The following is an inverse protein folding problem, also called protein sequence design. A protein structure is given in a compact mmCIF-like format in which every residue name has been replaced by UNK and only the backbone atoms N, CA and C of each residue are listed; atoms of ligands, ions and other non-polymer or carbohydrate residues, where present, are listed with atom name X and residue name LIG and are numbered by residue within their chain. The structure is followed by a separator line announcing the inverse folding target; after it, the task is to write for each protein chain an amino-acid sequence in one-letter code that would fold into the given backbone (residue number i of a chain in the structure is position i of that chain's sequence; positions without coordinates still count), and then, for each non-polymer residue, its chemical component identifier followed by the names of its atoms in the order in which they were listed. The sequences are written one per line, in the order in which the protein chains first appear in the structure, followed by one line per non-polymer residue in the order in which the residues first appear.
data_IF_245214335114
#
_entry.id   IF_245214335114
#
_cell.length_a   1.000
_cell.length_b   1.000
_cell.length_c   1.000
_cell.angle_alpha   90.00
_cell.angle_beta   90.00
_cell.angle_gamma   90.00
#
_symmetry.space_group_name_H-M   'P 1'
#
loop_
_entity.id
_entity.type
_entity.pdbx_description
1 polymer ?
#
# COMPACT_ATOMS: atom_id res chain seq x y z
N UNK A 1 -29.08 6.18 -31.16
CA UNK A 1 -28.67 5.45 -30.18
C UNK A 1 -27.27 6.01 -29.96
N UNK A 2 -27.59 6.42 -28.10
CA UNK A 2 -26.30 6.86 -27.82
C UNK A 2 -25.83 5.96 -26.60
N UNK A 3 -24.41 5.54 -26.70
CA UNK A 3 -24.22 4.99 -25.72
C UNK A 3 -24.09 4.82 -23.95
N UNK A 4 -24.04 4.54 -23.25
CA UNK A 4 -24.25 4.81 -21.66
C UNK A 4 -23.04 5.09 -21.44
N UNK A 5 -22.71 6.20 -20.47
CA UNK A 5 -21.68 6.30 -19.39
C UNK A 5 -20.42 6.32 -19.36
N UNK A 6 -19.27 7.31 -19.77
CA UNK A 6 -18.50 7.05 -19.01
C UNK A 6 -18.16 7.55 -17.54
N UNK A 7 -17.71 6.51 -16.78
CA UNK A 7 -17.83 6.85 -15.41
C UNK A 7 -16.47 7.13 -14.90
N UNK A 8 -16.09 8.52 -14.13
CA UNK A 8 -15.24 8.70 -13.44
C UNK A 8 -14.23 8.44 -13.51
N UNK A 9 -13.32 7.82 -14.49
CA UNK A 9 -11.49 7.59 -14.88
C UNK A 9 -11.38 8.78 -14.71
N UNK A 10 -9.72 9.46 -13.63
CA UNK A 10 -9.47 9.97 -13.90
C UNK A 10 -8.29 9.71 -15.46
N UNK A 11 -8.01 10.81 -16.15
CA UNK A 11 -7.15 10.73 -17.75
C UNK A 11 -6.23 9.91 -16.94
N UNK A 12 -5.35 8.54 -17.64
CA UNK A 12 -4.41 8.72 -17.83
C UNK A 12 -3.08 9.26 -18.42
N UNK A 13 -2.21 9.93 -17.50
CA UNK A 13 -0.85 10.23 -18.46
C UNK A 13 -0.57 9.71 -19.53
N UNK A 14 -0.50 10.20 -21.44
CA UNK A 14 -0.38 9.47 -22.14
C UNK A 14 1.00 8.38 -21.69
N UNK A 15 0.43 7.14 -22.01
CA UNK A 15 0.85 6.13 -21.95
C UNK A 15 1.63 5.84 -23.16
N UNK A 16 3.26 5.10 -23.39
CA UNK A 16 3.37 4.51 -24.69
C UNK A 16 3.07 3.43 -25.34
N UNK A 17 1.63 3.58 -25.94
CA UNK A 17 0.82 2.61 -26.80
C UNK A 17 2.16 1.45 -26.97
N UNK A 18 2.75 0.22 -26.06
CA UNK A 18 3.42 -0.88 -27.01
C UNK A 18 3.24 -2.12 -26.45
N UNK A 19 2.65 -2.64 -27.48
CA UNK A 19 2.17 -4.21 -27.15
C UNK A 19 3.34 -4.78 -26.06
N UNK A 20 4.33 -4.73 -25.92
CA UNK A 20 5.08 -5.59 -24.26
C UNK A 20 4.97 -4.33 -23.22
N UNK A 21 4.35 -3.52 -23.13
CA UNK A 21 3.68 -2.66 -21.96
C UNK A 21 3.19 -2.99 -20.62
N UNK A 22 2.94 -3.99 -20.81
CA UNK A 22 2.31 -4.92 -20.29
C UNK A 22 3.39 -5.98 -19.04
N UNK A 23 4.46 -6.26 -20.25
CA UNK A 23 5.37 -7.14 -19.71
C UNK A 23 6.59 -6.68 -18.43
N UNK A 24 5.64 -6.53 -17.19
CA UNK A 24 6.91 -6.09 -15.95
C UNK A 24 7.93 -7.35 -15.57
N UNK A 25 8.69 -7.04 -15.05
CA UNK A 25 10.04 -8.23 -13.63
C UNK A 25 8.54 -8.48 -12.69
N UNK A 26 7.39 -7.85 -12.33
CA UNK A 26 6.53 -7.82 -11.36
C UNK A 26 5.77 -9.23 -12.32
N UNK A 27 4.95 -9.06 -13.57
CA UNK A 27 4.05 -10.53 -13.82
C UNK A 27 4.84 -11.52 -14.19
N UNK A 28 6.13 -11.59 -14.38
CA UNK A 28 7.74 -12.77 -14.52
C UNK A 28 7.26 -13.22 -13.32
N UNK A 29 7.68 -12.25 -11.92
CA UNK A 29 7.67 -12.97 -10.74
C UNK A 29 6.30 -13.61 -10.18
N UNK A 30 5.34 -12.95 -10.43
CA UNK A 30 4.06 -13.46 -10.27
C UNK A 30 3.94 -14.85 -10.80
N UNK A 31 3.88 -15.01 -12.35
CA UNK A 31 3.39 -16.18 -13.28
C UNK A 31 4.37 -17.16 -12.58
N UNK A 32 5.85 -17.24 -12.28
CA UNK A 32 6.52 -18.05 -11.81
C UNK A 32 5.94 -18.35 -10.21
N UNK A 33 6.19 -17.59 -9.68
CA UNK A 33 5.22 -18.00 -8.07
C UNK A 33 4.00 -18.70 -8.11
N UNK A 34 3.04 -18.43 -9.22
CA UNK A 34 2.00 -19.30 -9.18
C UNK A 34 2.10 -20.60 -10.11
N UNK A 35 3.48 -20.74 -11.16
CA UNK A 35 3.45 -21.92 -11.41
C UNK A 35 4.55 -22.79 -10.67
N UNK A 36 6.10 -22.97 -11.11
CA UNK A 36 7.26 -23.11 -10.68
C UNK A 36 7.81 -23.14 -9.58
N UNK A 37 7.32 -22.26 -8.94
CA UNK A 37 7.62 -21.99 -7.74
C UNK A 37 6.39 -22.47 -6.14
N UNK A 38 5.97 -22.58 -6.85
CA UNK A 38 3.87 -23.15 -6.40
C UNK A 38 4.12 -24.34 -5.60
N UNK A 39 4.22 -24.71 -4.25
CA UNK A 39 3.88 -26.22 -3.61
C UNK A 39 3.46 -27.44 -4.48
N UNK A 40 2.15 -26.70 -4.60
CA UNK A 40 1.06 -27.86 -5.07
C UNK A 40 1.63 -28.21 -6.63
N UNK A 41 1.74 -27.07 -7.89
CA UNK A 41 2.19 -27.48 -8.94
C UNK A 41 3.62 -28.40 -9.38
N UNK A 42 4.63 -28.27 -8.14
CA UNK A 42 5.58 -28.47 -8.57
C UNK A 42 5.83 -30.33 -7.96
N UNK A 43 4.48 -30.30 -6.62
CA UNK A 43 4.57 -32.05 -6.76
C UNK A 43 3.44 -32.69 -7.46
N UNK A 44 3.10 -31.63 -8.14
CA UNK A 44 2.28 -32.68 -9.26
C UNK A 44 2.93 -33.29 -10.21
N UNK A 45 4.77 -32.37 -10.61
CA UNK A 45 5.53 -32.63 -11.60
C UNK A 45 5.96 -34.06 -11.23
N UNK A 46 6.23 -35.15 -10.35
CA UNK A 46 6.66 -36.20 -10.01
C UNK A 46 5.20 -37.17 -10.19
N UNK A 47 4.09 -36.35 -9.58
CA UNK A 47 3.22 -37.87 -10.08
C UNK A 47 2.71 -37.28 -11.82
N UNK A 48 2.42 -36.57 -12.31
CA UNK A 48 2.63 -36.83 -14.15
C UNK A 48 3.85 -37.65 -14.01
N UNK A 49 5.10 -37.39 -14.33
CA UNK A 49 5.91 -38.48 -14.39
C UNK A 49 6.02 -40.10 -14.47
N UNK A 50 5.12 -40.02 -12.22
CA UNK A 50 4.82 -41.47 -12.16
C UNK A 50 3.97 -42.20 -13.00
N UNK A 51 2.55 -41.22 -13.69
CA UNK A 51 1.74 -41.55 -14.47
C UNK A 51 1.92 -42.06 -15.44
N UNK A 52 3.54 -41.64 -16.04
CA UNK A 52 3.84 -42.09 -17.65
C UNK A 52 4.93 -43.46 -17.39
N UNK A 53 4.60 -43.99 -16.25
CA UNK A 53 5.66 -45.22 -15.81
C UNK A 53 7.12 -44.74 -15.80
N UNK A 54 7.45 -43.66 -15.35
CA UNK A 54 8.76 -43.66 -15.50
C UNK A 54 9.36 -43.99 -14.01
N UNK A 55 10.75 -44.73 -14.21
CA UNK A 55 11.17 -45.66 -13.10
C UNK A 55 11.61 -44.50 -11.72
N UNK A 56 11.38 -45.52 -10.34
CA UNK A 56 11.61 -43.86 -9.19
C UNK A 56 13.40 -43.67 -9.08
N UNK A 57 13.88 -44.44 -9.67
CA UNK A 57 15.57 -44.25 -9.78
C UNK A 57 16.00 -43.43 -11.20
N UNK A 58 15.02 -42.61 -11.97
CA UNK A 58 15.38 -42.35 -12.85
C UNK A 58 16.08 -40.70 -12.40
N UNK A 59 16.80 -40.30 -12.78
CA UNK A 59 17.56 -38.92 -12.62
C UNK A 59 16.74 -37.58 -12.91
N UNK A 60 15.70 -37.53 -13.53
CA UNK A 60 14.29 -36.43 -13.89
C UNK A 60 13.76 -36.93 -12.93
N UNK A 61 13.28 -38.32 -12.62
CA UNK A 61 12.33 -38.40 -11.06
C UNK A 61 12.99 -38.19 -9.86
N UNK A 62 14.30 -38.05 -9.64
CA UNK A 62 14.80 -37.62 -7.72
C UNK A 62 14.98 -36.36 -8.37
N UNK A 63 15.31 -35.52 -9.39
CA UNK A 63 15.21 -34.51 -9.61
C UNK A 63 14.20 -33.53 -9.39
N UNK A 64 12.78 -34.12 -9.66
CA UNK A 64 11.36 -33.54 -9.61
C UNK A 64 11.05 -33.38 -8.35
N UNK A 65 11.33 -34.57 -7.39
CA UNK A 65 11.41 -34.71 -5.97
C UNK A 65 12.25 -33.63 -5.08
N UNK A 66 13.11 -33.70 -5.61
CA UNK A 66 13.73 -32.71 -4.94
C UNK A 66 13.97 -31.43 -5.14
N UNK A 67 13.34 -30.81 -6.15
CA UNK A 67 12.48 -29.50 -6.35
C UNK A 67 11.21 -29.42 -5.56
N UNK A 68 10.05 -30.14 -6.09
CA UNK A 68 9.17 -30.21 -5.44
C UNK A 68 9.19 -30.14 -3.25
N UNK A 69 10.45 -31.04 -3.06
CA UNK A 69 10.76 -30.76 -1.57
C UNK A 69 11.65 -29.11 -1.30
N UNK A 70 12.17 -28.90 -2.30
CA UNK A 70 13.08 -27.84 -1.85
C UNK A 70 11.74 -26.69 -1.80
N UNK A 71 11.02 -26.34 -3.24
CA UNK A 71 10.19 -25.65 -3.21
C UNK A 71 8.93 -25.61 -1.77
N UNK A 72 8.28 -26.62 -1.49
CA UNK A 72 7.82 -26.85 -0.56
C UNK A 72 8.38 -26.82 0.79
N UNK A 73 9.79 -26.88 1.27
CA UNK A 73 10.83 -26.08 2.41
C UNK A 73 10.55 -24.81 2.51
N UNK A 74 10.91 -23.98 0.97
CA UNK A 74 11.17 -22.67 0.79
C UNK A 74 9.44 -22.16 1.28
N UNK A 75 8.21 -22.77 1.05
CA UNK A 75 7.30 -22.24 1.44
C UNK A 75 6.74 -22.34 2.92
N UNK A 76 7.25 -23.58 3.41
CA UNK A 76 7.01 -23.85 5.01
C UNK A 76 8.05 -22.73 5.35
N UNK A 77 8.97 -22.41 5.10
CA UNK A 77 9.86 -21.64 5.60
C UNK A 77 9.12 -20.28 5.81
N UNK A 78 8.48 -19.89 4.39
CA UNK A 78 8.18 -18.80 4.67
C UNK A 78 7.27 -18.33 5.47
N UNK A 79 6.25 -19.03 5.83
CA UNK A 79 4.62 -19.56 6.65
C UNK A 79 5.59 -19.53 7.99
N UNK A 80 6.16 -19.63 8.17
CA UNK A 80 6.61 -20.13 9.86
C UNK A 80 7.42 -18.43 9.88
N UNK A 81 7.86 -18.19 8.79
CA UNK A 81 9.12 -16.69 8.88
C UNK A 81 7.71 -15.51 9.20
N UNK A 82 6.18 -15.50 8.67
CA UNK A 82 5.23 -14.89 8.79
C UNK A 82 4.50 -15.25 9.82
N UNK A 83 4.90 -16.06 10.31
CA UNK A 83 4.17 -16.57 12.00
C UNK A 83 4.67 -15.87 12.98
N UNK A 84 6.52 -15.92 13.14
CA UNK A 84 6.90 -15.30 14.09
C UNK A 84 7.27 -13.80 13.44
N UNK A 85 7.09 -12.96 12.64
CA UNK A 85 7.22 -11.64 12.55
C UNK A 85 6.06 -11.10 12.50
N UNK A 86 4.95 -11.78 12.59
CA UNK A 86 3.36 -11.29 12.72
C UNK A 86 2.39 -11.67 13.56
N UNK A 87 3.05 -12.81 14.24
CA UNK A 87 2.14 -13.59 15.47
C UNK A 87 0.86 -13.93 14.39
N UNK A 88 -0.37 -14.31 15.68
CA UNK A 88 -1.34 -14.75 15.19
C UNK A 88 -1.95 -14.37 14.93
N UNK A 89 -2.76 -14.58 13.37
CA UNK A 89 -3.58 -14.00 12.68
C UNK A 89 -5.08 -13.26 13.47
N UNK A 90 -5.86 -12.27 13.70
CA UNK A 90 -6.92 -11.84 14.80
C UNK A 90 -8.22 -12.84 13.23
N UNK A 91 -8.87 -13.23 14.29
CA UNK A 91 -10.14 -13.08 13.70
C UNK A 91 -11.18 -12.05 13.37
N UNK A 92 -11.73 -12.01 11.95
CA UNK A 92 -12.05 -10.56 11.21
C UNK A 92 -13.21 -10.90 10.76
N UNK A 93 -14.37 -10.36 11.28
CA UNK A 93 -16.03 -10.28 11.33
C UNK A 93 -16.40 -8.84 10.42
N UNK A 94 -16.43 -8.80 9.40
CA UNK A 94 -16.98 -7.63 8.56
C UNK A 94 -17.77 -6.52 8.96
N UNK A 95 -18.99 -7.98 9.55
CA UNK A 95 -20.19 -6.63 10.66
C UNK A 95 -20.19 -6.30 11.81
N UNK A 96 -18.62 -6.85 12.52
CA UNK A 96 -18.36 -5.54 14.11
C UNK A 96 -17.22 -5.51 13.65
N UNK A 97 -16.63 -4.74 11.96
CA UNK A 97 -15.67 -3.77 12.32
C UNK A 97 -16.47 -2.46 11.57
N UNK A 98 -15.68 -1.76 12.12
CA UNK A 98 -15.71 -0.06 11.87
C UNK A 98 -14.18 0.65 11.20
N UNK A 99 -14.56 0.70 10.29
CA UNK A 99 -12.96 1.06 9.53
C UNK A 99 -12.79 2.44 9.39
N UNK A 100 -12.05 2.63 10.08
CA UNK A 100 -11.63 4.42 10.05
C UNK A 100 -10.54 4.53 8.49
N UNK A 101 -10.88 5.10 7.61
CA UNK A 101 -9.87 5.61 6.23
C UNK A 101 -9.77 6.87 6.30
N UNK A 102 -8.16 7.15 6.07
CA UNK A 102 -7.97 8.68 5.95
C UNK A 102 -7.75 9.34 4.35
N UNK A 103 -7.82 10.08 3.80
CA UNK A 103 -7.79 10.70 2.72
C UNK A 103 -8.59 9.87 1.72
N UNK A 104 -9.61 9.42 1.83
CA UNK A 104 -10.52 8.67 1.50
C UNK A 104 -11.84 8.99 0.45
N UNK A 105 -11.12 10.71 0.29
CA UNK A 105 -12.35 11.05 -0.78
C UNK A 105 -11.77 10.99 -1.95
N UNK A 106 -10.33 10.50 -2.22
CA UNK A 106 -10.12 10.06 -3.61
C UNK A 106 -8.85 8.92 -3.82
N UNK A 107 -8.61 8.59 -5.19
CA UNK A 107 -7.53 7.59 -4.97
C UNK A 107 -7.91 6.27 -4.81
N UNK A 108 -6.70 6.06 -3.96
CA UNK A 108 -6.34 4.32 -3.27
C UNK A 108 -7.61 4.16 -1.85
N UNK A 109 -7.66 5.70 -1.48
CA UNK A 109 -8.23 5.73 0.22
C UNK A 109 -10.07 5.29 -0.15
N UNK A 110 -10.42 5.96 -1.44
CA UNK A 110 -11.92 5.78 -2.22
C UNK A 110 -12.02 4.40 -2.77
N UNK A 111 -10.91 3.81 -3.24
CA UNK A 111 -11.31 2.53 -3.98
C UNK A 111 -11.09 1.67 -2.30
N UNK A 112 -10.87 1.70 -1.27
CA UNK A 112 -10.70 0.95 -0.05
C UNK A 112 -11.83 1.02 0.19
N UNK A 113 -12.71 2.27 0.73
CA UNK A 113 -13.73 2.69 1.39
C UNK A 113 -14.91 2.67 0.30
N UNK A 114 -15.26 2.24 -1.21
CA UNK A 114 -16.03 1.76 -1.86
C UNK A 114 -16.39 -0.15 -1.49
N UNK A 115 -14.96 -0.40 -1.35
CA UNK A 115 -15.05 -1.69 -1.27
C UNK A 115 -15.23 -2.39 -0.39
N UNK A 116 -15.09 -1.93 0.63
CA UNK A 116 -15.37 -2.44 2.45
C UNK A 116 -17.63 -1.74 2.42
N UNK A 117 -17.77 -0.61 2.00
CA UNK A 117 -18.72 -0.12 1.82
C UNK A 117 -20.01 -1.58 1.17
N UNK A 118 -19.24 -1.84 -0.52
CA UNK A 118 -19.94 -2.77 -1.07
C UNK A 118 -20.14 -4.45 -0.22
N UNK A 119 -19.13 -4.50 0.79
CA UNK A 119 -19.05 -5.32 1.68
C UNK A 119 -19.86 -5.47 2.55
N UNK A 120 -20.33 -4.52 2.94
CA UNK A 120 -20.98 -4.61 4.32
C UNK A 120 -20.97 -3.96 5.44
N UNK A 121 -19.37 -3.55 5.82
CA UNK A 121 -18.85 -3.29 7.04
C UNK A 121 -18.89 -1.56 7.13
N UNK A 122 -19.07 -1.36 8.25
CA UNK A 122 -19.06 0.24 8.42
C UNK A 122 -17.78 1.08 8.10
N UNK A 123 -18.17 1.93 7.33
CA UNK A 123 -16.56 2.37 7.09
C UNK A 123 -17.29 4.17 7.35
N UNK A 124 -16.23 5.08 8.16
CA UNK A 124 -15.65 6.01 7.87
C UNK A 124 -14.47 6.66 7.41
N UNK A 125 -14.85 7.88 6.68
CA UNK A 125 -14.01 8.67 5.67
C UNK A 125 -13.28 9.86 6.24
N UNK A 126 -11.86 10.24 6.75
CA UNK A 126 -11.55 11.51 6.90
C UNK A 126 -10.95 12.23 5.53
N UNK A 127 -11.97 13.43 5.05
CA UNK A 127 -11.36 14.06 4.23
C UNK A 127 -11.43 15.52 4.20
N UNK A 128 -10.13 16.73 3.79
CA UNK A 128 -10.70 17.62 3.77
C UNK A 128 -11.86 17.98 2.94
N UNK A 129 -11.75 17.30 1.90
CA UNK A 129 -13.16 17.64 0.40
C UNK A 129 -13.97 16.35 1.12
N UNK A 130 -15.30 17.22 0.40
CA UNK A 130 -16.51 16.53 0.88
C UNK A 130 -16.01 15.35 -0.25
N UNK A 131 -16.82 14.27 0.11
CA UNK A 131 -17.01 13.27 -0.75
C UNK A 131 -18.18 13.03 -1.80
N UNK A 132 -17.84 13.05 -3.10
CA UNK A 132 -18.88 12.69 -4.30
C UNK A 132 -20.01 11.87 -3.61
N UNK A 133 -19.28 10.63 -3.62
CA UNK A 133 -20.41 9.72 -3.53
C UNK A 133 -20.70 9.15 -1.83
N UNK A 134 -20.65 10.24 -0.93
CA UNK A 134 -20.45 10.32 0.29
C UNK A 134 -22.27 9.26 0.70
N UNK A 135 -23.03 8.37 -0.20
CA UNK A 135 -23.78 8.20 0.25
C UNK A 135 -24.06 6.50 0.00
N UNK A 136 -22.89 5.57 -0.52
CA UNK A 136 -22.37 4.68 -0.55
C UNK A 136 -22.53 3.78 0.52
N UNK A 137 -23.83 2.28 -0.01
CA UNK A 137 -24.20 1.92 1.58
C UNK A 137 -22.76 1.78 2.65
N UNK A 138 -23.07 2.28 3.91
CA UNK A 138 -22.31 1.59 4.91
C UNK A 138 -21.16 2.43 4.85
N UNK A 139 -20.71 3.76 4.31
CA UNK A 139 -19.97 4.61 3.65
C UNK A 139 -20.74 6.10 4.51
N UNK A 140 -19.53 6.84 5.49
CA UNK A 140 -19.88 7.62 6.19
C UNK A 140 -18.41 8.83 6.23
N UNK A 141 -18.46 9.67 5.63
CA UNK A 141 -17.99 10.80 5.91
C UNK A 141 -17.90 11.89 6.09
N UNK A 142 -16.52 12.21 6.63
CA UNK A 142 -16.43 13.59 8.25
C UNK A 142 -15.44 14.55 7.26
N UNK A 143 -15.85 15.24 7.63
CA UNK A 143 -14.69 16.94 7.01
C UNK A 143 -13.90 17.06 8.05
N UNK A 144 -12.65 16.41 8.04
CA UNK A 144 -11.46 16.21 9.20
C UNK A 144 -10.10 16.88 8.45
N UNK A 145 -9.38 17.72 8.75
CA UNK A 145 -8.23 17.69 8.38
C UNK A 145 -6.98 17.28 9.68
N UNK A 146 -6.50 16.00 8.84
CA UNK A 146 -5.77 15.01 10.09
C UNK A 146 -3.93 15.52 10.76
N UNK A 147 -4.27 16.95 9.83
CA UNK A 147 -2.75 18.11 10.55
C UNK A 147 -3.56 18.79 11.83
N UNK A 148 -4.44 18.42 11.78
CA UNK A 148 -4.69 19.10 12.94
C UNK A 148 -5.84 18.03 13.77
N UNK A 149 -4.86 17.74 14.75
CA UNK A 149 -5.27 16.75 16.07
C UNK A 149 -6.62 17.08 17.14
N UNK A 150 -6.84 18.53 17.31
CA UNK A 150 -8.55 18.89 17.75
C UNK A 150 -9.43 18.37 16.87
N UNK A 151 -9.43 18.83 15.42
CA UNK A 151 -10.41 17.71 14.67
C UNK A 151 -10.18 16.62 14.62
N UNK A 152 -9.36 15.85 14.17
CA UNK A 152 -9.12 14.19 14.78
C UNK A 152 -9.29 13.99 15.97
N UNK A 153 -9.15 14.26 16.98
CA UNK A 153 -9.89 13.89 18.32
C UNK A 153 -11.61 14.57 18.30
N UNK A 154 -11.59 15.12 17.87
CA UNK A 154 -13.16 15.19 17.84
C UNK A 154 -13.87 14.46 16.81
N UNK A 155 -13.49 14.38 15.76
CA UNK A 155 -13.99 13.59 15.01
C UNK A 155 -14.06 11.59 15.11
N UNK A 156 -12.77 11.12 16.27
CA UNK A 156 -12.76 10.23 16.84
C UNK A 156 -13.95 9.93 17.61
N UNK A 157 -14.04 11.31 18.64
CA UNK A 157 -15.00 10.44 19.37
C UNK A 157 -16.92 10.81 18.56
N UNK A 158 -16.96 11.59 17.87
CA UNK A 158 -18.28 10.95 16.67
C UNK A 158 -18.31 9.97 16.22
N UNK A 159 -17.09 9.52 15.47
CA UNK A 159 -16.96 7.89 14.86
C UNK A 159 -17.65 6.55 15.94
N UNK A 160 -17.26 7.35 17.02
CA UNK A 160 -17.19 6.31 18.42
C UNK A 160 -18.96 5.75 18.79
N UNK A 161 -19.19 7.56 18.87
CA UNK A 161 -20.63 7.67 19.21
C UNK A 161 -21.20 7.33 18.10
N UNK A 162 -21.22 7.38 16.90
CA UNK A 162 -22.35 7.19 15.61
C UNK A 162 -22.13 5.82 14.69
N UNK A 163 -20.75 5.00 15.05
CA UNK A 163 -20.97 3.95 14.20
C UNK A 163 -20.14 3.17 15.01
N UNK A 164 -20.02 3.35 16.41
CA UNK A 164 -19.36 2.18 17.01
C UNK A 164 -17.59 2.23 17.05
N UNK A 165 -17.38 1.56 17.85
CA UNK A 165 -15.38 1.55 18.52
C UNK A 165 -15.11 1.22 17.33
N UNK A 166 -14.34 2.25 16.30
CA UNK A 166 -12.90 1.95 15.41
C UNK A 166 -12.28 0.48 15.51
N UNK A 167 -12.08 -0.27 14.76
CA UNK A 167 -11.50 -1.50 14.88
C UNK A 167 -9.64 -1.77 13.96
N UNK A 168 -10.29 -0.96 13.06
CA UNK A 168 -9.50 -0.64 11.53
C UNK A 168 -9.38 0.50 11.22
N UNK A 169 -7.43 0.84 11.50
CA UNK A 169 -7.40 2.29 11.15
C UNK A 169 -6.30 2.55 10.17
N UNK A 170 -6.57 3.29 8.85
CA UNK A 170 -6.05 3.04 7.81
C UNK A 170 -6.01 4.60 7.16
N UNK A 171 -4.15 4.87 7.59
CA UNK A 171 -3.91 5.99 7.37
C UNK A 171 -3.19 5.97 6.23
N UNK A 172 -3.90 6.71 5.43
CA UNK A 172 -3.57 7.15 3.68
C UNK A 172 -3.59 8.30 3.01
N UNK A 173 -4.11 9.52 4.28
CA UNK A 173 -4.28 11.25 3.71
C UNK A 173 -2.46 11.31 3.95
N UNK A 174 -2.45 12.14 2.42
CA UNK A 174 -1.01 12.42 1.95
C UNK A 174 -1.00 14.03 1.44
N UNK A 175 -0.37 14.59 1.45
CA UNK A 175 -0.13 15.10 0.52
C UNK A 175 1.37 15.31 -0.77
N UNK A 176 1.46 16.21 -1.35
CA UNK A 176 3.16 16.48 -2.22
C UNK A 176 2.96 17.32 -2.85
N UNK A 177 4.01 18.45 -2.64
CA UNK A 177 4.33 19.51 -3.10
C UNK A 177 5.13 19.85 -4.32
N UNK A 178 6.21 18.68 -4.63
CA UNK A 178 6.52 18.53 -5.80
C UNK A 178 7.86 19.47 -6.20
N UNK A 179 8.66 20.53 -5.12
CA UNK A 179 9.31 21.56 -5.57
C UNK A 179 10.77 21.03 -4.79
N UNK A 180 12.08 22.15 -5.39
CA UNK A 180 13.31 21.41 -4.69
C UNK A 180 13.66 22.41 -3.33
N UNK A 181 14.39 21.57 -2.72
CA UNK A 181 14.20 22.22 -1.15
C UNK A 181 14.78 23.70 -1.15
N UNK A 182 15.03 24.21 -2.02
CA UNK A 182 15.09 25.65 -1.98
C UNK A 182 14.65 26.86 -3.01
N UNK A 183 13.09 25.99 -2.82
CA UNK A 183 12.01 26.81 -4.02
C UNK A 183 10.81 26.16 -2.67
N UNK A 184 10.86 25.43 -1.73
CA UNK A 184 10.01 25.17 -0.74
C UNK A 184 9.97 26.39 0.34
N UNK A 185 8.54 26.92 0.74
CA UNK A 185 8.52 27.67 1.65
C UNK A 185 8.51 26.66 2.50
N UNK A 186 8.80 27.45 3.87
CA UNK A 186 8.38 26.76 5.19
C UNK A 186 7.18 26.28 5.14
N UNK A 187 6.53 26.78 5.03
CA UNK A 187 4.48 26.24 5.31
C UNK A 187 4.52 25.37 4.40
N UNK A 188 4.96 25.46 3.63
CA UNK A 188 4.75 24.26 2.33
C UNK A 188 5.49 22.48 2.89
N UNK A 189 6.48 22.85 4.05
CA UNK A 189 7.40 22.29 4.52
C UNK A 189 6.64 21.49 5.86
N UNK A 190 6.27 22.31 6.71
CA UNK A 190 5.68 22.24 7.56
C UNK A 190 4.30 21.60 7.35
N UNK A 191 3.31 21.74 6.59
CA UNK A 191 2.39 21.28 5.92
C UNK A 191 2.42 20.05 5.20
N UNK A 192 3.54 19.62 4.54
CA UNK A 192 3.43 18.18 4.15
C UNK A 192 4.49 17.43 5.58
N UNK A 193 4.70 17.56 6.44
CA UNK A 193 5.28 17.00 7.50
C UNK A 193 3.97 17.13 8.37
N UNK A 194 3.31 17.88 8.68
CA UNK A 194 2.34 17.74 9.47
C UNK A 194 1.01 16.60 8.99
N UNK A 195 0.34 16.80 7.56
CA UNK A 195 -0.29 16.12 6.87
C UNK A 195 0.42 14.43 6.69
N UNK A 196 1.43 14.55 6.62
CA UNK A 196 2.25 13.30 5.92
C UNK A 196 2.95 12.58 7.08
N UNK A 197 3.33 12.70 8.36
CA UNK A 197 4.15 11.99 9.34
C UNK A 197 3.34 12.22 10.68
N UNK A 198 2.66 13.45 10.82
CA UNK A 198 1.88 13.67 12.72
C UNK A 198 0.55 13.55 12.04
N UNK A 199 0.00 13.59 11.20
CA UNK A 199 -1.52 12.99 11.22
C UNK A 199 -1.42 11.61 11.32
N UNK A 200 -0.57 10.42 10.95
CA UNK A 200 -0.98 9.55 11.35
C UNK A 200 -0.35 9.56 12.99
N UNK A 201 0.62 9.89 13.64
CA UNK A 201 0.23 9.81 14.45
C UNK A 201 -0.52 10.64 15.68
N UNK A 202 -1.39 11.30 15.23
CA UNK A 202 -2.83 12.08 15.10
C UNK A 202 -3.68 11.48 15.75
N UNK A 203 -4.26 10.34 14.26
CA UNK A 203 -4.75 9.70 14.48
C UNK A 203 -4.86 8.37 15.62
N UNK A 204 -3.21 7.90 15.30
CA UNK A 204 -3.26 6.43 16.33
C UNK A 204 -3.11 6.88 17.52
N UNK A 205 -2.83 8.36 18.41
CA UNK A 205 -3.71 8.97 19.41
C UNK A 205 -4.92 9.29 20.03
N UNK A 206 -5.05 9.45 18.59
CA UNK A 206 -7.08 9.36 18.62
C UNK A 206 -7.70 8.47 18.88
N UNK A 207 -7.70 7.48 17.88
CA UNK A 207 -8.14 6.12 17.60
C UNK A 207 -7.62 5.29 18.47
N UNK A 208 -6.72 4.75 18.74
CA UNK A 208 -5.81 3.61 19.25
C UNK A 208 -6.39 3.13 20.82
N UNK A 209 -6.50 3.92 21.79
CA UNK A 209 -7.01 4.07 22.88
C UNK A 209 -8.23 3.32 23.08
N UNK A 210 -9.28 3.34 22.15
CA UNK A 210 -10.74 2.78 21.82
C UNK A 210 -10.36 1.53 21.55
N UNK A 211 -9.63 1.63 20.27
CA UNK A 211 -9.23 0.09 20.07
C UNK A 211 -8.44 -0.88 20.96
N UNK A 212 -8.01 -0.24 21.95
CA UNK A 212 -7.17 -1.51 23.25
C UNK A 212 -8.58 -1.59 24.21
N UNK A 213 -8.77 -0.50 24.43
CA UNK A 213 -9.83 -0.73 25.37
C UNK A 213 -11.28 -1.80 25.16
N UNK A 214 -11.21 -1.64 24.02
CA UNK A 214 -12.45 -2.87 22.87
C UNK A 214 -12.17 -4.03 23.40
N UNK A 215 -10.84 -4.50 23.34
CA UNK A 215 -9.93 -6.10 23.67
C UNK A 215 -10.65 -6.96 22.25
N UNK A 216 -11.29 -6.38 21.44
CA UNK A 216 -11.49 -6.98 20.17
C UNK A 216 -10.24 -7.34 19.22
N UNK A 217 -9.44 -6.71 19.45
CA UNK A 217 -7.98 -6.83 18.68
C UNK A 217 -8.36 -5.23 17.56
N UNK A 218 -7.50 -5.55 16.45
CA UNK A 218 -7.77 -3.96 15.73
C UNK A 218 -6.46 -4.58 14.64
N UNK A 219 -6.35 -3.52 13.39
CA UNK A 219 -5.86 -3.57 12.24
C UNK A 219 -5.21 -2.08 12.37
N UNK A 220 -3.91 -2.04 12.26
CA UNK A 220 -3.33 -0.20 11.85
C UNK A 220 -2.46 -0.22 10.55
N UNK A 221 -3.22 0.11 9.30
CA UNK A 221 -2.47 0.42 8.19
C UNK A 221 -1.64 2.13 8.19
N UNK A 222 -0.46 1.46 7.87
CA UNK A 222 0.34 2.89 7.58
C UNK A 222 0.67 2.55 5.81
N UNK A 223 0.07 3.80 5.03
CA UNK A 223 0.94 3.52 3.28
C UNK A 223 1.60 4.74 3.51
N UNK A 224 3.41 4.07 3.04
CA UNK A 224 4.04 4.74 3.06
C UNK A 224 4.82 4.90 1.77
N UNK A 225 5.82 5.07 1.19
CA UNK A 225 6.24 4.79 -0.03
C UNK A 225 7.81 4.43 -0.55
N UNK A 226 8.61 4.20 -1.47
CA UNK A 226 9.96 4.04 -1.28
C UNK A 226 10.79 4.93 -1.80
N UNK A 227 10.15 6.72 -1.52
CA UNK A 227 10.79 7.43 -1.77
C UNK A 227 11.16 7.61 -0.32
N UNK A 228 10.74 7.42 0.96
CA UNK A 228 10.73 6.93 1.92
C UNK A 228 12.13 6.63 2.33
N UNK A 229 12.63 5.67 1.34
CA UNK A 229 13.59 4.50 1.58
C UNK A 229 14.85 5.18 0.76
N UNK A 230 14.98 5.80 -0.47
CA UNK A 230 15.42 6.03 -1.39
C UNK A 230 15.99 7.99 -1.77
N UNK A 231 14.62 8.62 -1.05
CA UNK A 231 15.15 10.15 -1.69
C UNK A 231 14.78 9.79 -3.61
N UNK A 232 14.19 11.53 -3.53
CA UNK A 232 14.29 11.53 -4.94
C UNK A 232 14.50 13.30 -4.67
N UNK A 233 14.73 14.12 -5.95
CA UNK A 233 15.07 15.86 -6.45
C UNK A 233 13.14 15.82 -6.43
N UNK A 234 13.24 17.01 -5.72
CA UNK A 234 11.92 17.39 -5.75
C UNK A 234 10.73 16.92 -4.49
N UNK A 235 11.48 15.93 -3.58
CA UNK A 235 10.79 15.37 -2.99
C UNK A 235 10.79 15.48 -1.39
N UNK A 236 12.18 16.35 -1.28
CA UNK A 236 13.15 16.23 0.27
C UNK A 236 12.05 15.96 1.25
N UNK A 237 11.04 17.23 1.39
CA UNK A 237 9.88 16.94 2.45
C UNK A 237 9.14 15.83 2.47
N UNK A 238 8.31 15.05 1.08
CA UNK A 238 7.87 14.23 1.40
C UNK A 238 8.62 12.88 1.60
N UNK A 239 9.81 13.05 1.28
CA UNK A 239 10.88 11.43 1.68
C UNK A 239 11.24 11.43 2.97
N UNK A 240 11.11 12.71 3.53
CA UNK A 240 11.65 12.72 5.13
C UNK A 240 10.34 12.33 6.11
N UNK A 241 8.98 12.48 5.49
CA UNK A 241 7.64 12.31 5.64
C UNK A 241 7.34 11.14 5.84
N UNK A 242 7.45 10.19 4.86
CA UNK A 242 7.37 8.49 4.38
C UNK A 242 8.93 7.89 5.31
N UNK A 243 9.74 8.00 5.16
CA UNK A 243 10.97 8.08 6.10
C UNK A 243 10.25 7.74 7.49
N UNK A 244 10.04 8.65 8.07
CA UNK A 244 9.57 9.13 9.97
C UNK A 244 8.72 8.04 10.01
N UNK A 245 7.33 7.57 8.89
CA UNK A 245 6.34 6.94 8.78
C UNK A 245 6.53 5.53 9.15
N UNK A 246 7.67 5.28 8.04
CA UNK A 246 8.05 3.94 8.21
C UNK A 246 8.70 3.55 9.52
N UNK A 247 9.47 4.19 10.13
CA UNK A 247 10.36 4.20 11.55
C UNK A 247 9.24 4.20 12.44
N UNK A 248 8.19 5.37 12.69
CA UNK A 248 7.38 5.19 13.60
C UNK A 248 6.41 4.01 13.31
N UNK A 249 5.71 3.37 12.26
CA UNK A 249 4.88 2.16 12.85
C UNK A 249 6.25 0.82 12.85
N UNK A 250 7.75 1.14 12.71
CA UNK A 250 8.10 0.03 13.36
C UNK A 250 8.10 -0.11 14.82
N UNK A 251 8.22 0.82 15.32
CA UNK A 251 8.34 1.51 16.98
C UNK A 251 7.09 1.07 17.16
N UNK A 252 5.86 1.55 16.88
CA UNK A 252 4.84 1.49 17.74
C UNK A 252 4.25 -0.13 17.11
N UNK A 253 4.25 -0.52 16.17
CA UNK A 253 4.45 -2.09 15.68
C UNK A 253 5.19 -2.92 16.92
N UNK A 254 6.36 -3.17 17.27
CA UNK A 254 6.89 -3.33 18.37
C UNK A 254 6.39 -3.25 20.06
N UNK A 255 5.87 -1.62 20.55
CA UNK A 255 5.17 -1.54 21.48
C UNK A 255 3.42 -2.11 21.29
N UNK A 256 3.34 -2.63 20.20
CA UNK A 256 1.44 -3.25 20.58
C UNK A 256 2.14 -4.61 20.86
N UNK A 257 3.19 -5.33 19.85
CA UNK A 257 3.16 -6.62 20.17
C UNK A 257 3.93 -7.17 21.18
N UNK A 258 4.34 -6.38 22.15
CA UNK A 258 4.51 -6.59 23.77
C UNK A 258 3.40 -6.42 24.59
N UNK A 259 2.73 -5.31 24.29
CA UNK A 259 1.55 -5.37 25.30
C UNK A 259 0.12 -5.23 24.80
N UNK A 260 0.03 -5.77 23.53
CA UNK A 260 -1.27 -6.02 22.60
C UNK A 260 -1.83 -7.03 21.74
N UNK A 261 -0.95 -8.13 21.13
CA UNK A 261 -0.25 -9.04 20.53
C UNK A 261 -1.89 -8.42 19.67
N UNK A 262 -2.92 -9.08 19.98
CA UNK A 262 -4.41 -8.62 19.03
C UNK A 262 -4.56 -7.71 18.28
N UNK A 263 -3.44 -6.46 18.61
CA UNK A 263 -3.80 -5.15 17.63
C UNK A 263 -2.38 -5.57 16.63
N UNK A 264 -2.98 -6.02 14.98
CA UNK A 264 -2.15 -6.04 14.22
C UNK A 264 -1.80 -4.85 13.34
N UNK A 265 -0.37 -4.84 12.62
CA UNK A 265 0.03 -3.68 12.21
C UNK A 265 0.27 -4.20 10.90
N UNK A 266 -0.04 -3.44 10.05
CA UNK A 266 0.11 -3.45 8.32
C UNK A 266 1.21 -2.23 7.77
N UNK A 267 2.16 -2.61 7.54
CA UNK A 267 2.85 -1.91 6.73
C UNK A 267 2.64 -1.77 4.97
N UNK A 268 2.53 -0.86 4.29
CA UNK A 268 2.88 -1.07 2.58
C UNK A 268 3.30 0.19 2.43
N UNK A 269 4.83 -0.29 1.40
CA UNK A 269 5.44 0.72 0.58
C UNK A 269 4.90 0.39 -0.95
N UNK A 270 4.21 1.26 -1.24
CA UNK A 270 4.21 1.79 -2.84
C UNK A 270 5.22 2.14 -3.43
N UNK A 271 5.31 2.02 -4.78
CA UNK A 271 5.90 2.73 -6.03
C UNK A 271 5.24 3.94 -6.27
N UNK A 272 5.32 4.14 -7.30
CA UNK A 272 4.74 5.44 -8.15
C UNK A 272 3.19 4.46 -8.58
N UNK A 273 2.40 5.72 -7.52
CA UNK A 273 0.89 4.88 -8.17
C UNK A 273 0.15 5.60 -9.28
N UNK A 274 -0.37 5.77 -9.76
CA UNK A 274 -1.74 5.89 -10.97
C UNK A 274 -2.20 6.65 -10.14
N UNK A 275 -2.34 7.56 -9.50
CA UNK A 275 -3.56 8.42 -8.13
C UNK A 275 -2.93 10.17 -8.89
N UNK A 276 -4.11 10.71 -8.72
CA UNK A 276 -3.72 12.19 -9.05
C UNK A 276 -3.13 12.67 -7.94
N UNK A 277 -2.68 12.43 -6.82
CA UNK A 277 -1.47 12.61 -6.18
C UNK A 277 -0.33 12.94 -6.46
N UNK A 278 0.02 11.78 -7.86
CA UNK A 278 1.26 11.83 -8.69
C UNK A 278 0.74 12.45 -9.98
N UNK A 279 0.04 13.12 -10.39
CA UNK A 279 -0.48 13.06 -11.99
C UNK A 279 0.72 14.32 -12.58
N UNK A 280 0.85 13.51 -13.85
CA UNK A 280 2.11 14.37 -14.58
C UNK A 280 3.85 13.71 -14.19
N UNK A 281 3.61 12.98 -13.58
CA UNK A 281 4.99 12.12 -13.25
C UNK A 281 5.49 11.23 -13.95
N UNK A 282 6.48 11.43 -14.55
CA UNK A 282 7.40 10.42 -15.83
C UNK A 282 7.74 9.21 -15.01
N UNK A 283 7.27 8.10 -15.31
CA UNK A 283 7.76 6.54 -14.90
C UNK A 283 9.06 6.45 -15.14
N UNK A 284 9.62 5.83 -14.17
CA UNK A 284 11.86 6.45 -14.69
C UNK A 284 11.88 4.82 -15.63
N UNK A 285 11.06 3.60 -15.06
CA UNK A 285 11.46 2.50 -16.15
C UNK A 285 9.84 1.55 -16.18
N UNK A 286 9.20 1.60 -17.23
CA UNK A 286 7.89 -0.04 -17.22
C UNK A 286 8.12 -1.03 -16.73
N UNK A 287 9.98 -1.74 -16.85
CA UNK A 287 9.82 -2.46 -17.01
C UNK A 287 10.76 -2.92 -15.30
N UNK A 288 11.45 -2.02 -15.09
CA UNK A 288 12.08 -2.19 -13.66
C UNK A 288 11.15 -1.97 -12.82
N UNK A 289 10.61 -0.89 -12.53
CA UNK A 289 9.55 -0.08 -11.84
C UNK A 289 8.38 0.37 -12.56
N UNK A 290 7.75 -0.58 -12.78
CA UNK A 290 6.24 -0.17 -13.49
C UNK A 290 5.49 0.81 -11.96
N UNK A 291 4.60 1.54 -12.61
CA UNK A 291 3.19 2.15 -12.18
C UNK A 291 2.23 1.24 -11.73
N UNK A 292 1.81 1.41 -10.27
CA UNK A 292 1.26 0.38 -9.29
C UNK A 292 -0.25 0.75 -10.09
N UNK A 293 -0.91 0.06 -10.01
CA UNK A 293 -2.41 0.79 -9.78
C UNK A 293 -3.15 0.55 -8.71
N UNK A 294 -3.51 1.84 -8.26
CA UNK A 294 -4.07 1.78 -6.95
C UNK A 294 -5.19 0.58 -6.38
N UNK A 295 -5.47 -0.12 -7.00
CA UNK A 295 -6.76 -1.27 -7.24
C UNK A 295 -5.97 -2.22 -6.72
N UNK A 296 -4.66 -2.80 -7.05
CA UNK A 296 -3.32 -3.71 -6.71
C UNK A 296 -3.17 -3.61 -5.25
N UNK A 297 -2.71 -2.23 -4.71
CA UNK A 297 -2.41 -1.99 -3.38
C UNK A 297 -3.59 -1.64 -2.47
N UNK A 298 -4.76 -1.61 -3.05
CA UNK A 298 -6.08 -1.89 -2.28
C UNK A 298 -6.18 -3.20 -1.93
N UNK A 299 -6.12 -3.93 -3.04
CA UNK A 299 -6.18 -6.10 -3.17
C UNK A 299 -5.80 -6.40 -1.62
N UNK A 300 -3.90 -5.48 -1.97
CA UNK A 300 -3.28 -6.61 -1.12
C UNK A 300 -3.81 -5.75 0.65
N UNK A 301 -3.84 -4.53 1.05
CA UNK A 301 -4.54 -4.19 1.98
C UNK A 301 -5.94 -4.67 2.47
N UNK A 302 -7.05 -5.22 1.52
CA UNK A 302 -7.88 -5.69 1.74
C UNK A 302 -7.71 -7.46 2.51
N UNK A 303 -6.93 -7.54 1.87
CA UNK A 303 -6.27 -9.37 1.61
C UNK A 303 -6.07 -9.13 3.39
N UNK A 304 -4.85 -8.15 3.70
CA UNK A 304 -3.98 -8.33 4.48
C UNK A 304 -5.58 -8.01 6.09
N UNK A 305 -6.08 -6.94 5.79
CA UNK A 305 -7.36 -7.05 6.60
C UNK A 305 -7.91 -8.26 7.00
N UNK A 306 -8.79 -9.16 6.15
CA UNK A 306 -9.46 -9.33 5.89
C UNK A 306 -8.95 -10.72 6.47
N UNK A 307 -7.64 -11.70 6.51
CA UNK A 307 -6.64 -12.38 6.99
C UNK A 307 -6.46 -12.48 8.28
N UNK A 308 -6.41 -11.06 8.96
CA UNK A 308 -5.93 -10.01 9.96
C UNK A 308 -4.96 -10.76 10.13
N UNK A 309 -4.13 -10.73 9.09
CA UNK A 309 -2.68 -10.90 9.74
C UNK A 309 -2.05 -9.11 9.65
N UNK A 310 -0.61 -9.39 10.37
CA UNK A 310 0.49 -8.38 10.31
C UNK A 310 1.26 -8.53 8.79
N UNK A 311 0.98 -7.54 8.18
CA UNK A 311 2.14 -7.40 7.19
C UNK A 311 3.19 -6.43 6.83
N UNK A 312 4.47 -6.83 6.09
CA UNK A 312 4.84 -5.33 5.80
C UNK A 312 4.83 -5.64 4.36
N UNK A 313 4.48 -5.32 3.05
CA UNK A 313 4.02 -5.47 1.78
C UNK A 313 5.03 -4.10 1.17
N UNK A 314 5.77 -4.19 0.54
CA UNK A 314 5.78 -3.41 -0.67
C UNK A 314 5.92 -3.55 -2.29
N UNK A 315 5.47 -2.70 -2.78
CA UNK A 315 4.77 -3.30 -4.54
C UNK A 315 5.06 -1.91 -5.29
N UNK A 316 5.73 -1.91 -6.37
CA UNK A 316 6.21 -3.14 -7.09
C UNK A 316 7.20 -4.28 -6.79
N UNK A 317 7.94 -5.05 -7.05
CA UNK A 317 8.46 -6.18 -6.75
C UNK A 317 9.91 -5.36 -6.13
N UNK A 318 10.57 -4.87 -7.14
CA UNK A 318 11.52 -3.97 -6.44
C UNK A 318 11.52 -3.05 -4.92
N UNK A 319 9.97 -2.80 -4.43
CA UNK A 319 9.68 -1.80 -3.52
C UNK A 319 10.02 -2.74 -2.65
N UNK A 320 10.13 -4.38 -2.43
CA UNK A 320 10.33 -5.53 -1.69
C UNK A 320 11.32 -5.31 -1.00
N UNK A 321 12.49 -4.86 -2.04
CA UNK A 321 14.42 -5.11 -2.05
C UNK A 321 14.67 -4.11 -1.94
N UNK A 322 13.91 -2.77 -1.86
CA UNK A 322 14.25 -1.31 -1.58
C UNK A 322 15.35 -0.99 -0.71
N UNK A 323 15.38 -1.88 0.24
CA UNK A 323 16.37 -1.49 1.61
C UNK A 323 17.85 -1.88 0.94
N UNK A 324 17.96 -2.91 0.56
CA UNK A 324 19.49 -3.35 0.13
C UNK A 324 19.77 -2.13 -0.97
N UNK A 325 19.07 -1.73 -1.58
CA UNK A 325 20.24 -0.28 -1.98
C UNK A 325 21.07 0.46 -0.99
N UNK A 326 20.55 0.29 0.27
CA UNK A 326 21.40 1.36 1.12
C UNK A 326 22.59 0.38 1.32
N UNK A 327 23.15 -0.83 1.18
CA UNK A 327 24.01 -1.75 0.78
C UNK A 327 24.70 -1.55 -0.05
N UNK A 328 24.45 -1.12 -1.09
CA UNK A 328 25.25 -0.69 -2.16
C UNK A 328 26.22 -0.51 -1.74
N UNK A 329 27.74 0.19 -2.61
CA UNK A 329 28.54 0.73 -2.67
C UNK A 329 28.20 2.51 -3.59
N UNK A 330 28.39 3.70 -2.97
CA UNK A 330 27.71 4.39 -3.44
C UNK A 330 27.99 4.99 -4.90
N UNK A 331 28.86 4.50 -5.38
CA UNK A 331 29.27 4.79 -6.82
C UNK A 331 27.73 3.74 -7.46
N UNK A 332 27.85 2.45 -7.48
CA UNK A 332 26.54 2.19 -7.36
C UNK A 332 25.58 2.62 -7.24
N UNK A 333 25.18 3.09 -6.27
CA UNK A 333 23.86 3.96 -5.95
C UNK A 333 23.83 4.75 -7.03
N UNK A 334 24.92 5.85 -6.92
CA UNK A 334 24.35 6.80 -8.25
C UNK A 334 24.30 6.12 -9.67
N UNK A 335 25.09 5.30 -9.74
CA UNK A 335 24.69 4.78 -11.08
C UNK A 335 23.14 4.17 -11.57
N UNK A 336 22.89 3.50 -10.41
CA UNK A 336 21.12 2.93 -10.49
C UNK A 336 20.21 3.94 -9.92
N UNK A 337 20.42 5.37 -10.01
CA UNK A 337 19.72 6.28 -9.78
C UNK A 337 19.26 7.19 -11.30
N UNK A 338 20.58 7.08 -11.78
CA UNK A 338 20.98 7.50 -13.64
C UNK A 338 20.05 6.63 -14.49
N UNK A 339 20.32 5.73 -13.86
CA UNK A 339 19.73 4.82 -14.99
C UNK A 339 17.97 4.29 -14.86
N UNK A 340 17.52 4.52 -13.86
CA UNK A 340 16.20 4.63 -13.24
C UNK A 340 15.55 5.76 -13.51
N UNK A 341 16.54 6.92 -13.28
CA UNK A 341 15.68 8.36 -13.51
C UNK A 341 15.02 8.68 -12.60
N UNK A 342 14.80 8.56 -11.35
CA UNK A 342 14.16 8.45 -10.10
C UNK A 342 14.18 10.24 -9.83
N UNK A 343 15.32 10.78 -10.22
CA UNK A 343 15.41 12.02 -10.08
C UNK A 343 15.05 13.28 -10.75
N UNK A 344 14.80 12.67 -12.11
CA UNK A 344 14.17 12.95 -13.30
C UNK A 344 12.46 13.28 -13.13
N UNK A 345 12.04 12.25 -12.30
CA UNK A 345 10.26 12.34 -12.39
C UNK A 345 9.73 13.11 -12.35
N UNK A 346 10.22 14.50 -11.56
CA UNK A 346 9.44 14.84 -10.45
C UNK A 346 9.11 16.25 -11.39
N UNK A 347 9.92 16.10 -12.47
CA UNK A 347 10.00 17.51 -13.80
C UNK A 347 9.11 17.77 -14.19
N UNK A 348 8.39 16.88 -14.74
CA UNK A 348 6.70 16.91 -15.31
C UNK A 348 5.59 16.98 -14.42
N UNK A 349 5.96 16.89 -13.10
CA UNK A 349 4.95 17.11 -11.96
C UNK A 349 4.07 17.75 -12.15
N UNK A 350 2.68 17.81 -12.18
CA UNK A 350 1.08 18.86 -11.96
C UNK A 350 0.67 18.85 -10.98
N UNK A 351 0.38 17.53 -10.27
CA UNK A 351 -0.11 17.23 -8.93
C UNK A 351 -1.74 17.23 -9.15
N UNK A 352 -2.47 17.28 -7.71
CA UNK A 352 -4.04 17.42 -7.80
C UNK A 352 -4.41 18.83 -8.61
N UNK A 353 -4.06 19.78 -7.84
CA UNK A 353 -4.60 20.93 -8.30
C UNK A 353 -4.59 21.37 -10.30
N UNK A 354 -3.46 20.76 -10.75
CA UNK A 354 -3.36 21.09 -12.18
C UNK A 354 -4.02 19.97 -13.05
N UNK A 355 -4.24 18.48 -11.86
CA UNK A 355 -5.30 17.51 -12.76
C UNK A 355 -6.74 17.97 -12.54
N UNK A 356 -7.35 19.04 -11.45
CA UNK A 356 -8.49 19.33 -11.39
C UNK A 356 -8.70 20.15 -12.64
N UNK A 357 -7.82 21.28 -13.03
CA UNK A 357 -7.72 22.09 -13.88
C UNK A 357 -7.66 21.56 -15.36
N UNK A 358 -6.94 20.54 -15.51
CA UNK A 358 -7.32 19.37 -17.21
C UNK A 358 -8.69 18.73 -17.34
N UNK A 359 -9.18 18.56 -16.24
CA UNK A 359 -10.59 18.09 -16.33
C UNK A 359 -11.80 18.82 -17.11
N UNK A 360 -11.74 20.84 -16.29
CA UNK A 360 -12.68 21.95 -16.51
C UNK A 360 -12.58 22.37 -18.13
N UNK A 361 -11.02 21.57 -18.95
CA UNK A 361 -10.87 22.60 -20.00
C UNK A 361 -11.60 21.19 -21.13
N UNK A 362 -11.82 20.19 -20.65
CA UNK A 362 -12.34 18.95 -21.47
C UNK A 362 -13.59 18.75 -21.12
#
# INVERSE_FOLDING_TARGET
MASPSSRGSFPQPPQRESWFAPLSLDLLVSVLNVTVFHPFVTALVPLCLRARAMMWEAPTMLAAFAWAAFVSLLWVASAVNQRIAHGIPRQVDLGDEVIVITGGASGLGMLVAEVYGMRGATVAVLDVNEMENGEARGVTAYKCDVSDYKQVAATALKIEEELGTPTVLINNAAIVVGKSLLDLSIDEIDRSLSTNLLGPFYCLKAFLPAIIRSGNGGTIVNISSVIGHLGAAQLSDYAAAKAGLSAMHRSVAAELRESHPEIKTVLITPGQLSTPLFYGVQTPSSFIAPVVEPVEVAKEIVAAIDQGKGATTGMPLYARWVDWYAVLPAGVQVLARKISGVDRGMRTFIGRRGAAEGKKQR
#
